data_IF_188234420073
#
_entry.id   IF_188234420073
#
_cell.length_a   1.000
_cell.length_b   1.000
_cell.length_c   1.000
_cell.angle_alpha   90.00
_cell.angle_beta   90.00
_cell.angle_gamma   90.00
#
_symmetry.space_group_name_H-M   'P 1'
#
loop_
_entity.id
_entity.type
_entity.pdbx_description
1 polymer ?
#
# COMPACT_ATOMS: atom_id res chain seq x y z
N UNK A 1 10.61 13.08 4.53
CA UNK A 1 12.58 13.10 3.99
C UNK A 1 13.55 11.99 4.55
N UNK A 2 13.18 11.39 5.60
CA UNK A 2 14.35 10.07 6.21
C UNK A 2 14.26 9.10 4.88
N UNK A 3 12.63 9.05 4.80
CA UNK A 3 12.17 7.67 3.82
C UNK A 3 12.60 8.13 2.61
N UNK A 4 13.03 9.03 1.87
CA UNK A 4 13.51 9.86 0.79
C UNK A 4 14.88 9.60 0.20
N UNK A 5 15.35 9.92 1.58
CA UNK A 5 17.15 9.68 1.44
C UNK A 5 17.54 8.50 1.64
N UNK A 6 17.23 7.36 2.48
CA UNK A 6 17.19 5.92 2.62
C UNK A 6 16.41 5.09 0.84
N UNK A 7 15.84 6.40 0.30
CA UNK A 7 15.34 5.37 -1.21
C UNK A 7 15.78 5.31 -2.69
N UNK A 8 17.17 7.25 -2.22
CA UNK A 8 17.95 7.56 -3.25
C UNK A 8 19.65 6.80 -2.97
N UNK A 9 19.74 6.10 -1.79
CA UNK A 9 20.68 5.73 -1.06
C UNK A 9 20.70 4.17 -1.48
N UNK A 10 19.34 3.60 -1.85
CA UNK A 10 19.44 1.71 -2.15
C UNK A 10 18.84 1.99 -3.99
N UNK A 11 19.57 0.69 -4.97
CA UNK A 11 19.29 0.91 -5.68
C UNK A 11 17.37 0.62 -5.80
N UNK A 12 16.77 0.82 -6.84
CA UNK A 12 15.62 0.85 -6.82
C UNK A 12 15.20 -0.02 -8.30
N UNK A 13 14.26 -0.93 -8.74
CA UNK A 13 14.75 -1.58 -9.79
C UNK A 13 13.42 -0.96 -10.42
N UNK A 14 12.29 -0.41 -9.76
CA UNK A 14 10.87 0.15 -10.24
C UNK A 14 10.09 -0.61 -10.91
N UNK A 15 10.21 -1.77 -11.69
CA UNK A 15 9.84 -2.17 -12.99
C UNK A 15 8.49 -2.86 -12.28
N UNK A 16 8.40 -3.31 -11.16
CA UNK A 16 7.05 -4.19 -10.62
C UNK A 16 6.86 -3.30 -9.76
N UNK A 17 5.79 -2.00 -9.50
CA UNK A 17 5.49 -1.96 -8.15
C UNK A 17 4.12 -2.69 -7.65
N UNK A 18 3.69 -2.80 -6.29
CA UNK A 18 3.11 -3.57 -6.07
C UNK A 18 2.35 -2.85 -4.70
N UNK A 19 0.67 -2.55 -4.79
CA UNK A 19 -0.32 -1.28 -3.81
C UNK A 19 -0.92 -2.49 -3.10
N UNK A 20 -1.00 -2.22 -1.74
CA UNK A 20 -1.97 -2.81 -0.89
C UNK A 20 -2.26 -2.21 0.46
N UNK A 21 -3.20 -2.42 1.04
CA UNK A 21 -3.30 -1.81 2.62
C UNK A 21 -3.98 -2.44 3.39
N UNK A 22 -3.16 -2.03 5.07
CA UNK A 22 -3.37 -3.29 6.13
C UNK A 22 -3.91 -1.92 7.23
N UNK A 23 -4.40 -2.77 8.09
CA UNK A 23 -5.09 -2.04 9.64
C UNK A 23 -3.99 -2.56 10.16
N UNK A 24 -4.06 -1.58 11.37
CA UNK A 24 -3.14 -1.04 12.74
C UNK A 24 -4.17 -0.88 13.41
N UNK A 25 -4.29 -1.51 14.58
CA UNK A 25 -5.33 -1.69 15.94
C UNK A 25 -4.24 -0.28 16.57
N UNK A 26 -4.90 0.35 16.95
CA UNK A 26 -4.87 1.24 18.21
C UNK A 26 -5.22 0.48 19.93
N UNK A 27 -4.58 0.56 20.90
CA UNK A 27 -4.60 0.18 22.72
C UNK A 27 -5.94 0.95 22.71
N UNK A 28 -5.88 2.45 22.65
CA UNK A 28 -7.03 2.60 23.03
C UNK A 28 -8.58 2.93 22.14
N UNK A 29 -9.76 2.83 22.77
CA UNK A 29 -10.64 2.52 22.61
C UNK A 29 -11.14 3.93 21.70
N UNK A 30 -11.75 3.94 20.29
CA UNK A 30 -12.62 4.77 19.82
C UNK A 30 -13.76 5.63 20.78
N UNK A 31 -13.32 6.64 21.60
CA UNK A 31 -14.17 6.70 22.74
C UNK A 31 -15.63 7.88 21.94
N UNK A 32 -15.45 8.56 20.31
CA UNK A 32 -16.63 9.30 19.63
C UNK A 32 -17.50 7.97 18.95
N UNK A 33 -16.89 6.76 18.79
CA UNK A 33 -17.26 5.08 18.01
C UNK A 33 -17.93 4.89 19.36
N UNK A 34 -17.76 4.84 20.41
CA UNK A 34 -18.62 4.28 21.92
C UNK A 34 -19.37 4.70 22.20
N UNK A 35 -19.45 6.58 21.81
CA UNK A 35 -20.68 7.17 21.96
C UNK A 35 -21.79 7.22 21.09
N UNK A 36 -21.95 7.11 19.89
CA UNK A 36 -22.76 6.98 18.58
C UNK A 36 -23.08 5.82 18.42
N UNK A 37 -22.31 4.43 18.53
CA UNK A 37 -22.61 3.51 18.40
C UNK A 37 -22.90 2.52 20.01
N UNK A 38 -23.30 3.20 20.85
CA UNK A 38 -23.22 2.65 22.14
C UNK A 38 -22.29 1.18 22.13
N UNK A 39 -21.13 0.93 21.65
CA UNK A 39 -20.25 -0.09 21.69
C UNK A 39 -18.58 0.33 21.31
N UNK A 40 -17.94 -0.32 22.72
CA UNK A 40 -16.60 -0.21 22.04
C UNK A 40 -16.05 -0.66 21.08
N UNK A 41 -15.47 0.20 20.61
CA UNK A 41 -14.55 -0.54 19.43
C UNK A 41 -12.76 0.28 19.34
N UNK A 42 -12.18 -0.98 19.66
CA UNK A 42 -10.75 -0.01 18.78
C UNK A 42 -10.67 0.64 17.99
N UNK A 43 -10.22 1.87 17.76
CA UNK A 43 -9.97 2.46 16.42
C UNK A 43 -8.64 1.85 15.68
N UNK A 44 -8.46 1.76 14.55
CA UNK A 44 -7.28 1.36 13.65
C UNK A 44 -7.10 2.46 12.92
N UNK A 45 -5.44 2.63 12.25
CA UNK A 45 -5.12 3.24 11.24
C UNK A 45 -4.82 2.23 9.81
N UNK A 46 -5.77 2.85 9.48
CA UNK A 46 -5.38 1.99 7.57
C UNK A 46 -4.06 2.80 7.02
N UNK A 47 -3.38 1.79 6.97
CA UNK A 47 -1.86 1.68 6.25
C UNK A 47 -1.88 1.51 5.22
N UNK A 48 -1.84 2.21 3.89
CA UNK A 48 -1.33 1.95 2.80
C UNK A 48 -0.45 2.06 1.94
N UNK A 49 0.77 1.46 1.71
CA UNK A 49 1.69 1.36 0.83
C UNK A 49 1.83 0.89 -0.72
N UNK A 50 3.00 1.57 -1.29
CA UNK A 50 3.29 1.15 -2.30
C UNK A 50 4.81 0.51 -1.99
N UNK A 51 4.81 -0.75 -2.88
CA UNK A 51 6.55 -1.20 -2.72
C UNK A 51 6.90 -1.86 -4.04
N UNK A 52 8.12 -1.49 -3.70
CA UNK A 52 9.33 -1.61 -5.41
C UNK A 52 9.37 -3.51 -5.01
N UNK A 53 8.74 -4.40 -5.80
CA UNK A 53 8.54 -5.86 -5.86
C UNK A 53 10.10 -6.39 -5.65
N UNK A 54 11.18 -5.70 -6.28
CA UNK A 54 12.26 -6.85 -6.25
C UNK A 54 13.20 -6.15 -5.19
N UNK A 55 13.44 -5.14 -4.65
CA UNK A 55 13.63 -4.65 -3.30
C UNK A 55 12.90 -4.98 -2.32
N UNK A 56 11.67 -4.27 -2.09
CA UNK A 56 11.16 -4.83 -1.53
C UNK A 56 10.80 -3.34 -0.20
N UNK A 57 11.55 -2.76 -0.95
CA UNK A 57 11.37 -0.90 0.29
C UNK A 57 9.69 -0.45 -0.52
N UNK A 58 9.82 -0.45 0.89
CA UNK A 58 8.52 1.21 0.54
C UNK A 58 8.30 2.39 -0.25
N UNK A 59 8.62 2.95 -1.34
CA UNK A 59 8.27 3.93 -2.14
C UNK A 59 7.52 4.63 -1.70
N UNK A 60 6.14 4.64 -1.61
CA UNK A 60 4.97 5.52 -0.72
C UNK A 60 4.66 4.73 0.16
N UNK A 61 4.17 5.55 1.00
CA UNK A 61 3.24 5.07 1.92
C UNK A 61 1.91 6.09 2.72
N UNK A 62 0.83 5.47 2.98
CA UNK A 62 -0.06 7.17 3.36
C UNK A 62 -1.18 6.31 4.44
N UNK A 63 -1.25 7.07 5.65
CA UNK A 63 -1.91 6.57 6.98
C UNK A 63 -2.72 7.22 7.64
N UNK A 64 -4.27 6.50 7.67
CA UNK A 64 -5.57 7.73 7.77
C UNK A 64 -6.00 6.74 8.67
N UNK A 65 -6.95 7.38 9.83
CA UNK A 65 -7.85 6.87 10.39
C UNK A 65 -9.10 5.79 9.67
N UNK A 66 -9.24 4.41 9.84
CA UNK A 66 -9.87 3.71 9.48
C UNK A 66 -11.60 3.51 10.05
N UNK A 67 -12.24 2.91 9.55
CA UNK A 67 -12.63 2.35 7.99
C UNK A 67 -12.28 3.24 6.64
N UNK A 68 -11.14 2.82 6.01
CA UNK A 68 -11.45 3.42 4.52
C UNK A 68 -11.22 2.65 3.77
N UNK A 69 -12.01 2.71 2.79
CA UNK A 69 -11.53 1.80 1.19
C UNK A 69 -9.81 2.21 0.51
N UNK A 70 -9.29 0.75 0.30
CA UNK A 70 -7.78 1.72 -0.45
C UNK A 70 -7.80 2.08 -1.62
N UNK A 71 -9.45 2.22 -2.39
CA UNK A 71 -9.33 2.86 -3.65
C UNK A 71 -8.68 4.48 -3.26
N UNK A 72 -9.38 5.00 -2.26
CA UNK A 72 -9.04 6.59 -1.90
C UNK A 72 -7.67 6.85 -1.83
N UNK A 73 -7.09 6.07 -1.24
CA UNK A 73 -5.19 5.82 -1.57
C UNK A 73 -4.31 5.56 -3.16
N UNK A 74 -5.60 5.15 -3.45
CA UNK A 74 -5.01 4.18 -5.02
C UNK A 74 -4.11 5.62 -5.93
N UNK A 75 -5.32 6.59 -6.14
CA UNK A 75 -4.74 7.39 -7.33
C UNK A 75 -3.64 8.18 -6.70
N UNK A 76 -3.06 8.63 -5.42
CA UNK A 76 -2.08 9.79 -4.74
C UNK A 76 -1.12 8.64 -4.71
N UNK A 77 -1.24 7.58 -4.49
CA UNK A 77 0.09 6.31 -4.52
C UNK A 77 0.74 6.10 -5.98
N UNK A 78 -0.38 5.88 -6.88
CA UNK A 78 0.13 6.37 -8.07
C UNK A 78 0.71 7.09 -8.65
N UNK A 79 -0.12 8.18 -8.75
CA UNK A 79 1.14 9.49 -8.61
C UNK A 79 2.26 10.03 -8.17
N UNK A 80 2.21 9.27 -6.99
CA UNK A 80 4.22 9.31 -6.01
C UNK A 80 4.67 8.75 -6.30
N UNK A 81 4.32 7.15 -7.30
CA UNK A 81 5.11 5.81 -7.98
C UNK A 81 5.38 6.33 -9.25
N UNK A 82 5.03 7.23 -10.08
CA UNK A 82 4.94 7.10 -11.27
C UNK A 82 6.43 7.23 -11.85
N UNK A 83 6.89 8.44 -10.79
CA UNK A 83 8.78 8.78 -10.97
C UNK A 83 9.45 7.55 -11.43
N UNK A 84 8.99 6.61 -10.49
CA UNK A 84 10.12 5.25 -11.15
C UNK A 84 9.63 4.23 -12.35
N UNK A 85 8.90 4.96 -13.28
CA UNK A 85 8.63 4.38 -14.72
C UNK A 85 8.38 3.23 -14.62
N UNK A 86 7.06 2.39 -13.39
CA UNK A 86 7.22 1.30 -13.27
C UNK A 86 6.74 0.59 -14.87
N UNK A 87 6.90 -0.64 -15.06
CA UNK A 87 6.40 -1.18 -16.45
C UNK A 87 4.86 -2.06 -16.15
N UNK A 88 4.90 -2.46 -14.56
CA UNK A 88 3.59 -3.17 -14.38
C UNK A 88 3.15 -2.44 -12.69
N UNK A 89 2.15 -2.34 -12.36
CA UNK A 89 1.33 -2.09 -11.63
C UNK A 89 0.19 -3.36 -10.58
N UNK A 90 0.69 -3.75 -9.59
CA UNK A 90 0.35 -4.93 -9.00
C UNK A 90 -0.87 -4.30 -7.95
N UNK A 91 -2.53 -4.63 -7.74
CA UNK A 91 -2.96 -4.80 -6.72
C UNK A 91 -4.06 -5.77 -6.52
N UNK A 92 -4.69 -5.13 -5.41
CA UNK A 92 -6.35 -6.60 -5.50
C UNK A 92 -7.19 -6.33 -6.19
N UNK A 93 -8.27 -7.10 -5.90
CA UNK A 93 -9.28 -7.04 -6.49
C UNK A 93 -10.47 -5.67 -6.24
N UNK A 94 -9.87 -5.35 -5.06
CA UNK A 94 -10.81 -4.60 -4.38
C UNK A 94 -10.56 -2.86 -5.45
N UNK A 95 -9.35 -2.60 -6.31
CA UNK A 95 -9.03 -1.87 -7.05
C UNK A 95 -9.30 -1.88 -8.32
N UNK A 96 -10.25 -2.81 -8.58
CA UNK A 96 -10.83 -2.60 -9.85
C UNK A 96 -12.21 -1.65 -9.83
N UNK A 97 -10.93 -0.62 -10.10
CA UNK A 97 -12.15 0.43 -10.62
C UNK A 97 -11.52 0.73 -12.06
N UNK A 98 -12.50 1.39 -12.93
CA UNK A 98 -11.81 2.07 -14.14
C UNK A 98 -10.82 2.93 -13.94
N UNK A 99 -11.43 4.25 -13.10
CA UNK A 99 -10.44 5.14 -12.77
C UNK A 99 -9.22 4.78 -12.10
N UNK A 100 -9.06 4.03 -11.47
CA UNK A 100 -7.91 3.45 -11.22
C UNK A 100 -7.27 3.30 -12.31
N UNK A 101 -7.61 2.38 -12.86
CA UNK A 101 -6.74 1.75 -14.26
C UNK A 101 -6.29 2.98 -14.96
N UNK A 102 -7.57 4.04 -15.71
CA UNK A 102 -6.94 5.11 -15.97
C UNK A 102 -6.29 5.79 -15.80
N UNK A 103 -6.04 5.67 -14.30
CA UNK A 103 -4.53 6.24 -13.77
C UNK A 103 -3.56 5.59 -14.05
N UNK A 104 -3.12 4.26 -14.02
CA UNK A 104 -1.99 3.33 -13.93
C UNK A 104 -1.48 3.76 -15.60
N UNK A 105 -2.56 3.49 -16.28
CA UNK A 105 -2.36 3.25 -18.10
C UNK A 105 -1.56 4.69 -18.61
N UNK A 106 -2.55 5.82 -18.41
CA UNK A 106 -2.27 7.01 -18.84
C UNK A 106 -1.46 7.74 -18.01
N UNK A 107 -1.51 8.01 -16.63
CA UNK A 107 -1.00 8.88 -16.09
C UNK A 107 0.90 8.04 -15.57
N UNK A 108 0.66 6.88 -14.87
CA UNK A 108 2.20 6.07 -14.77
C UNK A 108 2.41 5.64 -15.74
N UNK A 109 2.00 4.96 -16.94
CA UNK A 109 2.04 4.98 -18.54
C UNK A 109 2.21 3.11 -18.22
N UNK A 110 1.91 2.43 -17.25
CA UNK A 110 1.95 0.97 -16.88
C UNK A 110 1.18 0.73 -17.24
N UNK A 111 1.14 -1.18 -16.91
CA UNK A 111 0.03 -2.06 -17.58
C UNK A 111 -0.14 -2.54 -15.94
N UNK A 112 -1.59 -2.55 -15.57
CA UNK A 112 -2.17 -2.75 -14.64
C UNK A 112 -2.24 -4.38 -14.34
N UNK A 113 -1.70 -4.82 -13.34
CA UNK A 113 -1.98 -6.49 -13.08
C UNK A 113 -3.01 -6.37 -12.00
N UNK A 114 -4.36 -6.02 -11.95
CA UNK A 114 -5.64 -6.05 -11.27
C UNK A 114 -6.59 -7.21 -11.48
N UNK A 115 -6.32 -8.14 -11.00
CA UNK A 115 -7.62 -9.23 -11.71
C UNK A 115 -9.22 -8.24 -11.57
N UNK A 116 -9.97 -8.28 -12.51
CA UNK A 116 -11.44 -7.92 -12.48
C UNK A 116 -11.97 -8.84 -11.13
N UNK A 117 -13.43 -7.93 -11.31
CA UNK A 117 -14.49 -8.18 -10.45
C UNK A 117 -15.45 -8.71 -11.71
N UNK A 118 -15.75 -9.89 -10.97
CA UNK A 118 -17.10 -11.52 -11.56
C UNK A 118 -17.98 -10.18 -12.04
N UNK A 119 -18.33 -9.20 -11.76
CA UNK A 119 -19.78 -8.44 -12.13
C UNK A 119 -18.83 -7.08 -13.17
N UNK A 120 -18.32 -7.38 -13.10
CA UNK A 120 -17.56 -5.79 -14.11
C UNK A 120 -17.36 -6.22 -15.60
N UNK A 121 -18.80 -5.79 -16.63
CA UNK A 121 -18.65 -6.24 -17.87
C UNK A 121 -18.02 -5.27 -18.66
N UNK A 122 -18.09 -4.45 -18.31
CA UNK A 122 -18.22 -2.65 -18.74
C UNK A 122 -16.50 -2.09 -18.36
N UNK A 123 -16.16 -1.07 -19.61
CA UNK A 123 -15.10 -0.02 -19.19
C UNK A 123 -13.77 -0.35 -20.32
N UNK A 124 -13.14 0.55 -20.79
CA UNK A 124 -12.68 0.38 -21.93
C UNK A 124 -10.62 -0.31 -21.13
N UNK A 125 -10.50 -0.03 -20.00
CA UNK A 125 -9.28 -0.81 -19.16
C UNK A 125 -9.34 -1.25 -18.78
N UNK A 126 -10.97 -1.85 -18.31
CA UNK A 126 -10.94 -3.28 -17.55
C UNK A 126 -10.71 -4.21 -18.95
N UNK A 127 -11.44 -3.94 -19.91
CA UNK A 127 -11.35 -4.93 -21.11
C UNK A 127 -10.10 -5.23 -22.16
N UNK A 128 -9.44 -4.19 -21.94
CA UNK A 128 -7.67 -3.99 -22.10
C UNK A 128 -6.74 -5.28 -21.14
N UNK A 129 -7.19 -4.70 -19.54
CA UNK A 129 -6.60 -5.71 -18.93
C UNK A 129 -7.02 -6.76 -18.84
N UNK A 130 -8.36 -7.34 -19.00
CA UNK A 130 -8.48 -8.85 -19.40
C UNK A 130 -7.46 -9.78 -20.49
N UNK A 131 -7.02 -9.11 -21.38
CA UNK A 131 -5.84 -9.27 -22.44
C UNK A 131 -4.69 -9.51 -22.00
N UNK A 132 -4.15 -8.70 -21.06
CA UNK A 132 -3.07 -8.38 -20.55
C UNK A 132 -2.52 -8.93 -19.30
N UNK A 133 -3.81 -9.40 -18.57
CA UNK A 133 -3.21 -9.87 -17.61
C UNK A 133 -2.70 -10.91 -17.36
N UNK A 134 -1.33 -10.97 -16.45
CA UNK A 134 -0.66 -12.22 -16.01
C UNK A 134 -0.53 -12.50 -15.09
N UNK A 135 -1.41 -14.25 -14.62
CA UNK A 135 -1.15 -14.62 -13.41
C UNK A 135 0.41 -14.73 -12.92
N UNK A 136 0.95 -15.00 -13.32
CA UNK A 136 2.67 -15.08 -12.98
C UNK A 136 3.19 -13.71 -12.61
N UNK A 137 2.76 -12.60 -13.17
CA UNK A 137 3.59 -11.37 -12.62
C UNK A 137 2.46 -10.71 -11.63
N UNK A 138 0.86 -11.11 -11.32
CA UNK A 138 0.41 -11.05 -10.24
C UNK A 138 0.45 -11.76 -9.31
N UNK A 139 1.09 -12.74 -9.11
CA UNK A 139 1.75 -13.23 -7.75
C UNK A 139 2.52 -13.20 -7.09
N UNK A 140 3.56 -12.40 -7.80
CA UNK A 140 4.20 -11.18 -7.07
C UNK A 140 3.92 -10.55 -5.87
N UNK A 141 2.69 -9.87 -5.76
CA UNK A 141 1.84 -9.19 -4.90
C UNK A 141 2.07 -9.58 -3.50
N UNK A 142 1.80 -10.82 -3.56
CA UNK A 142 2.40 -11.29 -1.84
C UNK A 142 3.55 -10.85 -1.23
N UNK A 143 4.44 -10.07 -1.81
CA UNK A 143 5.56 -9.72 -1.47
C UNK A 143 5.15 -8.91 -0.59
N UNK A 144 3.96 -8.04 -0.99
CA UNK A 144 3.60 -6.55 -0.21
C UNK A 144 2.75 -7.33 1.27
N UNK A 145 2.23 -8.61 1.08
CA UNK A 145 1.36 -8.99 2.48
C UNK A 145 3.11 -9.78 2.92
N UNK A 146 4.06 -9.98 2.59
CA UNK A 146 4.93 -10.22 3.53
C UNK A 146 5.47 -9.19 4.34
N UNK A 147 5.67 -8.25 3.84
CA UNK A 147 6.41 -6.70 4.51
C UNK A 147 5.11 -6.80 5.03
N UNK A 148 3.99 -6.34 5.22
CA UNK A 148 3.08 -5.99 6.43
C UNK A 148 3.06 -7.07 7.58
N UNK A 149 3.38 -8.25 6.91
CA UNK A 149 3.96 -9.36 8.30
C UNK A 149 4.72 -8.95 8.89
N UNK A 150 6.11 -8.98 8.16
CA UNK A 150 7.39 -8.12 8.96
C UNK A 150 6.63 -6.85 10.13
N UNK A 151 6.53 -5.77 9.46
CA UNK A 151 6.38 -4.67 9.72
C UNK A 151 5.25 -4.66 11.54
N UNK A 152 4.22 -6.14 11.05
CA UNK A 152 3.56 -6.17 12.54
C UNK A 152 4.11 -7.05 13.60
N UNK A 153 4.93 -7.83 13.28
CA UNK A 153 6.00 -8.86 13.71
C UNK A 153 6.75 -8.10 14.59
N UNK A 154 7.56 -7.29 13.81
CA UNK A 154 9.10 -6.64 14.78
C UNK A 154 8.89 -5.37 15.05
N UNK A 155 7.75 -4.53 14.84
CA UNK A 155 7.31 -3.42 14.92
C UNK A 155 5.96 -2.89 15.31
N UNK A 156 5.32 -4.32 15.97
CA UNK A 156 4.21 -4.47 16.61
C UNK A 156 2.95 -3.95 15.27
N UNK A 157 2.03 -4.60 15.57
CA UNK A 157 0.64 -4.45 14.57
C UNK A 157 -0.19 -3.13 15.50
N UNK A 158 0.02 -3.14 16.72
CA UNK A 158 -0.76 -1.95 17.48
C UNK A 158 -0.12 -0.69 18.01
N UNK A 159 -1.08 0.22 17.61
CA UNK A 159 -0.37 1.26 17.92
C UNK A 159 -0.65 1.84 19.39
N UNK A 160 0.24 2.54 19.89
CA UNK A 160 -0.06 2.44 21.83
C UNK A 160 -0.20 4.39 21.48
N UNK A 161 -0.39 5.12 20.59
CA UNK A 161 -0.41 6.69 20.73
C UNK A 161 -1.76 6.77 20.54
N UNK A 162 -2.09 7.80 21.79
CA UNK A 162 -3.41 7.59 22.59
C UNK A 162 -4.16 9.14 21.57
N UNK A 163 -3.77 9.66 20.82
CA UNK A 163 -4.24 10.39 19.71
C UNK A 163 -4.16 9.63 18.20
N UNK A 164 -5.56 10.04 17.40
CA UNK A 164 -5.34 9.98 16.06
C UNK A 164 -4.55 9.98 15.13
N UNK A 165 -3.88 11.66 15.48
CA UNK A 165 -2.96 11.93 14.26
C UNK A 165 -1.33 11.08 14.83
N UNK A 166 -1.48 11.39 15.87
CA UNK A 166 0.07 10.44 16.73
C UNK A 166 -0.03 9.08 16.15
N UNK A 167 -1.09 8.34 15.94
CA UNK A 167 -1.09 6.88 15.60
C UNK A 167 -0.71 6.94 14.11
N UNK A 168 -1.27 8.06 13.57
CA UNK A 168 -1.17 8.00 11.94
C UNK A 168 0.42 7.99 11.74
N UNK A 169 1.18 9.50 12.65
CA UNK A 169 2.72 9.42 13.10
C UNK A 169 3.28 7.76 13.11
N UNK A 170 2.76 7.21 13.78
CA UNK A 170 3.33 6.11 14.65
C UNK A 170 3.39 5.35 13.74
N UNK A 171 1.98 4.89 12.46
CA UNK A 171 2.32 4.07 11.41
C UNK A 171 3.35 4.04 10.48
N UNK A 172 3.53 5.44 10.11
CA UNK A 172 4.42 6.17 9.00
C UNK A 172 5.84 5.71 9.63
N UNK A 173 6.23 5.91 11.02
CA UNK A 173 7.50 5.64 11.39
C UNK A 173 7.69 4.20 11.40
N UNK A 174 6.61 3.24 11.41
CA UNK A 174 7.04 2.42 11.22
C UNK A 174 7.58 1.61 9.52
N UNK A 175 6.38 2.02 8.95
CA UNK A 175 7.34 2.14 7.52
C UNK A 175 8.63 2.65 7.08
N UNK A 176 8.69 3.67 7.59
CA UNK A 176 10.27 4.08 7.52
C UNK A 176 11.23 3.04 8.32
N UNK A 177 11.03 3.34 9.99
CA UNK A 177 12.05 1.66 10.35
C UNK A 177 12.21 0.67 9.59
N UNK A 178 10.79 0.23 9.04
CA UNK A 178 11.09 -1.25 8.04
C UNK A 178 12.32 -1.08 7.31
N UNK A 179 12.29 0.81 6.45
CA UNK A 179 13.18 0.43 5.40
C UNK A 179 14.62 0.53 5.42
N UNK A 180 14.46 1.16 6.39
CA UNK A 180 15.91 1.33 7.33
C UNK A 180 16.37 -0.09 7.50
N UNK A 181 15.36 -1.45 8.40
CA UNK A 181 15.95 -2.55 8.44
C UNK A 181 16.33 -3.89 7.11
N UNK A 182 14.74 -3.21 5.93
CA UNK A 182 15.57 -3.65 5.00
C UNK A 182 16.53 -3.31 4.20
N UNK A 183 17.14 -2.30 4.53
CA UNK A 183 18.53 -1.57 3.72
C UNK A 183 19.33 -2.45 4.32
N UNK A 184 19.68 -2.29 5.55
CA UNK A 184 20.36 -3.10 5.89
C UNK A 184 21.02 -4.79 5.77
N UNK A 185 20.02 -4.99 5.65
CA UNK A 185 19.56 -6.88 5.14
C UNK A 185 19.89 -6.71 3.08
N UNK A 186 19.85 -5.70 2.92
CA UNK A 186 20.39 -5.17 0.95
C UNK A 186 21.68 -5.45 1.20
N UNK A 187 22.20 -4.49 2.16
CA UNK A 187 23.64 -4.62 2.34
C UNK A 187 24.75 -5.35 2.72
N UNK A 188 23.96 -6.73 3.30
CA UNK A 188 24.61 -7.66 3.80
C UNK A 188 24.72 -8.57 2.97
N UNK A 189 24.36 -8.50 1.78
CA UNK A 189 23.88 -9.67 0.79
C UNK A 189 25.42 -9.34 -0.44
#
# INVERSE_FOLDING_TARGET
>A
ELNKQILLNNQIDGEIIALDGSGFTNDYADKYYAIIRRKERKSYVKNHISIDVESRLILHFAAQRGPRFDTRFAIAAIRNIKKYNPKYILADRAYDTELIRKCINEEAKAEDQIPLKSRAKNGHYRLKSKNTFQKEIYSRRNNVESIFSVIKRIFNGTNRSRSLQLSNKETKLKNTIYNIYRTTQIQEK
#
